data_IF_365585907469
#
_entry.id   IF_365585907469
#
_cell.length_a   1.000
_cell.length_b   1.000
_cell.length_c   1.000
_cell.angle_alpha   90.00
_cell.angle_beta   90.00
_cell.angle_gamma   90.00
#
_symmetry.space_group_name_H-M   'P 1'
#
loop_
_entity.id
_entity.type
_entity.pdbx_description
1 polymer ?
#
# COMPACT_ATOMS: atom_id res chain seq x y z
N UNK A 1 -42.34 48.98 34.73
CA UNK A 1 -41.86 47.95 34.94
C UNK A 1 -41.85 47.05 33.66
N UNK A 2 -40.87 46.30 33.33
CA UNK A 2 -40.18 45.63 33.72
C UNK A 2 -38.47 45.66 33.09
N UNK A 3 -37.46 46.15 33.84
CA UNK A 3 -35.73 46.43 33.08
C UNK A 3 -35.19 44.49 32.59
N UNK A 4 -34.57 44.35 32.20
CA UNK A 4 -33.72 43.00 31.79
C UNK A 4 -32.30 43.73 32.37
N UNK A 5 -31.76 43.30 33.12
CA UNK A 5 -30.56 43.78 33.33
C UNK A 5 -29.34 42.54 32.60
N UNK A 6 -28.70 42.84 31.45
CA UNK A 6 -27.54 41.87 31.29
C UNK A 6 -26.78 41.57 32.40
N UNK A 7 -26.19 40.21 32.80
CA UNK A 7 -25.11 39.89 33.47
C UNK A 7 -23.94 39.69 32.54
N UNK A 8 -22.92 40.34 32.44
CA UNK A 8 -21.53 39.98 31.65
C UNK A 8 -21.02 39.84 32.92
N UNK A 9 -20.44 38.39 32.91
CA UNK A 9 -19.69 37.48 33.83
C UNK A 9 -18.16 37.61 32.99
N UNK A 10 -17.88 38.58 34.19
CA UNK A 10 -16.26 38.84 33.59
C UNK A 10 -15.30 37.74 34.64
N UNK A 11 -15.03 36.67 34.29
CA UNK A 11 -14.19 35.64 35.32
C UNK A 11 -12.65 35.97 34.75
N UNK A 12 -12.54 37.05 35.32
CA UNK A 12 -10.60 37.00 35.96
C UNK A 12 -10.49 35.60 36.30
N UNK A 13 -9.24 34.99 35.77
CA UNK A 13 -8.14 34.66 36.24
C UNK A 13 -6.82 34.81 36.99
N UNK A 14 -6.57 34.69 37.84
CA UNK A 14 -5.57 34.94 38.61
C UNK A 14 -4.79 34.10 38.26
N UNK A 15 -3.68 34.40 37.65
CA UNK A 15 -2.37 33.97 37.21
C UNK A 15 -1.45 34.00 38.81
N UNK A 16 -1.47 33.08 39.51
CA UNK A 16 0.02 32.79 40.25
C UNK A 16 0.99 32.24 39.81
N UNK A 17 2.62 33.10 39.22
CA UNK A 17 3.26 32.74 38.85
C UNK A 17 4.17 31.88 40.27
N UNK A 18 4.63 30.84 40.08
CA UNK A 18 5.34 30.05 40.70
C UNK A 18 6.47 29.89 39.43
N UNK A 19 7.56 30.41 39.66
CA UNK A 19 8.97 30.23 38.32
C UNK A 19 9.66 29.03 38.82
N UNK A 20 9.26 27.72 38.77
CA UNK A 20 9.24 26.80 38.57
C UNK A 20 10.38 26.97 36.84
N UNK A 21 11.85 26.20 36.65
CA UNK A 21 11.81 25.46 35.55
C UNK A 21 11.01 25.27 34.90
N UNK A 22 10.60 25.97 33.78
CA UNK A 22 9.87 25.15 32.85
C UNK A 22 10.40 23.79 31.95
N UNK A 23 9.89 22.65 31.80
CA UNK A 23 10.36 21.73 31.34
C UNK A 23 10.40 22.14 29.84
N UNK A 24 11.47 22.00 28.96
CA UNK A 24 11.93 21.90 27.78
C UNK A 24 10.90 21.25 26.67
N UNK A 25 9.96 20.32 27.14
CA UNK A 25 9.03 19.56 26.95
C UNK A 25 7.80 19.74 26.31
N UNK A 26 7.45 20.88 27.81
CA UNK A 26 6.21 21.67 28.02
C UNK A 26 5.71 22.85 27.06
N UNK A 27 4.94 22.75 26.16
CA UNK A 27 4.55 24.29 25.39
C UNK A 27 4.45 25.40 26.15
N UNK A 28 5.15 26.01 25.72
CA UNK A 28 5.62 27.49 26.27
C UNK A 28 4.40 28.69 26.40
N UNK A 29 3.61 28.28 25.09
CA UNK A 29 2.42 28.88 24.63
C UNK A 29 1.59 27.61 24.11
N UNK A 30 0.03 28.06 24.06
CA UNK A 30 -0.61 27.15 23.45
C UNK A 30 -2.02 28.17 23.39
N UNK A 31 -3.00 27.59 22.32
CA UNK A 31 -4.02 28.71 21.95
C UNK A 31 -5.17 27.16 21.39
N UNK A 32 -6.40 27.58 21.71
CA UNK A 32 -7.36 26.04 21.01
C UNK A 32 -8.31 26.76 20.07
N UNK A 33 -8.86 26.00 18.91
CA UNK A 33 -10.04 26.69 17.87
C UNK A 33 -10.93 25.80 17.84
N UNK A 34 -12.05 26.25 17.72
CA UNK A 34 -12.98 25.22 18.12
C UNK A 34 -13.84 25.59 17.07
N UNK A 35 -14.52 25.24 15.64
CA UNK A 35 -15.57 25.77 14.98
C UNK A 35 -16.31 24.45 14.14
N UNK A 36 -17.73 24.57 13.83
CA UNK A 36 -19.04 23.95 13.46
C UNK A 36 -19.28 24.33 12.18
N UNK A 37 -19.86 23.40 11.33
CA UNK A 37 -21.15 24.32 10.41
C UNK A 37 -21.64 23.03 10.19
N UNK A 38 -23.31 23.25 9.66
CA UNK A 38 -23.73 22.39 9.32
C UNK A 38 -23.63 21.65 7.85
N UNK A 39 -23.98 20.11 7.71
CA UNK A 39 -23.91 19.69 7.00
C UNK A 39 -24.83 18.80 6.06
N UNK A 40 -25.05 19.13 5.04
CA UNK A 40 -25.89 18.26 4.19
C UNK A 40 -25.07 17.37 3.46
N UNK A 41 -25.89 16.11 2.91
CA UNK A 41 -25.56 15.08 2.45
C UNK A 41 -24.36 15.33 1.05
N UNK A 42 -24.77 16.58 0.05
CA UNK A 42 -23.86 16.79 -1.10
C UNK A 42 -22.63 17.43 -0.39
N UNK A 43 -22.18 18.42 0.82
CA UNK A 43 -21.25 18.92 1.38
C UNK A 43 -20.06 18.11 1.22
N UNK A 44 -18.93 18.67 0.51
CA UNK A 44 -17.58 18.40 0.44
C UNK A 44 -16.77 18.76 1.67
N UNK A 45 -16.03 17.83 2.61
CA UNK A 45 -15.22 18.77 3.63
C UNK A 45 -13.43 18.52 3.22
N UNK A 46 -12.65 19.87 3.26
CA UNK A 46 -11.50 19.85 3.08
C UNK A 46 -10.82 20.22 4.03
N UNK A 47 -9.90 19.47 4.46
CA UNK A 47 -8.98 19.64 5.71
C UNK A 47 -7.32 19.61 5.37
N UNK A 48 -6.87 20.70 5.87
CA UNK A 48 -5.55 20.92 5.27
C UNK A 48 -4.24 21.13 6.53
N UNK A 49 -3.72 20.27 6.85
CA UNK A 49 -2.99 20.78 8.55
C UNK A 49 -1.67 20.17 7.93
N UNK A 50 -0.41 21.20 9.13
CA UNK A 50 0.86 20.75 8.96
C UNK A 50 1.09 20.44 10.40
N UNK A 51 2.44 19.81 10.40
CA UNK A 51 3.05 19.89 11.97
C UNK A 51 1.82 19.82 12.90
N UNK A 52 1.16 17.92 12.76
CA UNK A 52 0.64 17.37 13.98
C UNK A 52 -0.75 16.66 13.24
N UNK A 53 -1.26 16.05 14.36
CA UNK A 53 -2.09 14.73 14.24
C UNK A 53 -3.36 15.02 13.83
N UNK A 54 -4.08 14.37 12.84
CA UNK A 54 -5.10 14.41 12.70
C UNK A 54 -6.15 13.29 13.16
N UNK A 55 -7.18 13.54 13.88
CA UNK A 55 -8.10 12.18 14.19
C UNK A 55 -9.75 12.82 13.53
N UNK A 56 -9.75 11.76 12.74
CA UNK A 56 -11.16 11.78 12.02
C UNK A 56 -12.30 10.48 12.77
N UNK A 57 -12.92 11.16 13.35
CA UNK A 57 -14.29 10.59 14.31
C UNK A 57 -15.47 10.83 13.13
N UNK A 58 -16.30 9.83 13.21
CA UNK A 58 -18.02 9.59 12.68
C UNK A 58 -18.83 9.92 13.61
N UNK A 59 -19.96 10.20 13.21
CA UNK A 59 -20.98 10.52 13.85
C UNK A 59 -22.60 11.13 13.60
N UNK A 60 -23.36 10.81 13.76
CA UNK A 60 -25.27 10.70 13.17
C UNK A 60 -25.63 12.14 13.35
N UNK A 61 -24.85 13.20 13.46
CA UNK A 61 -25.37 14.80 13.82
C UNK A 61 -24.87 15.34 12.35
N UNK A 62 -25.72 15.72 11.56
CA UNK A 62 -25.73 16.83 10.07
C UNK A 62 -24.93 18.11 10.51
N UNK A 63 -23.58 17.81 10.70
CA UNK A 63 -22.68 18.91 10.84
C UNK A 63 -21.40 18.36 11.32
N UNK A 64 -20.31 18.80 11.22
CA UNK A 64 -18.78 19.00 11.15
C UNK A 64 -18.25 20.40 12.06
N UNK A 65 -17.81 19.31 13.36
CA UNK A 65 -16.81 19.83 14.24
C UNK A 65 -15.62 19.59 14.07
N UNK A 66 -14.87 20.86 14.38
CA UNK A 66 -13.26 20.47 14.43
C UNK A 66 -12.58 21.10 15.59
N UNK A 67 -11.75 20.80 16.61
CA UNK A 67 -11.21 21.19 17.40
C UNK A 67 -9.96 20.84 17.00
N UNK A 68 -9.23 21.85 17.61
CA UNK A 68 -8.08 22.20 16.84
C UNK A 68 -7.01 22.90 18.18
N UNK A 69 -5.78 21.80 18.78
CA UNK A 69 -4.76 22.50 19.91
C UNK A 69 -3.48 22.91 19.32
N UNK A 70 -3.17 24.14 19.33
CA UNK A 70 -2.01 24.49 18.61
C UNK A 70 -1.58 24.63 19.73
N UNK A 71 -0.27 24.18 20.35
CA UNK A 71 1.04 24.07 20.63
C UNK A 71 2.19 25.00 19.86
N UNK A 72 3.76 26.06 21.05
CA UNK A 72 4.15 26.08 20.29
C UNK A 72 5.18 26.18 22.11
N UNK A 73 6.34 25.48 21.42
CA UNK A 73 7.76 25.14 21.98
C UNK A 73 8.46 26.07 21.24
N UNK A 74 9.41 26.63 22.58
CA UNK A 74 10.52 27.79 22.59
C UNK A 74 10.99 27.87 23.72
N UNK A 75 12.40 28.23 23.79
CA UNK A 75 13.40 28.25 25.16
C UNK A 75 12.52 30.23 25.53
N UNK A 76 12.78 30.79 24.33
CA UNK A 76 11.83 31.95 24.80
C UNK A 76 10.39 32.53 24.34
N UNK A 77 9.39 32.75 25.33
CA UNK A 77 8.12 32.95 25.87
C UNK A 77 7.78 33.99 24.30
N UNK A 78 8.62 35.04 24.35
CA UNK A 78 8.19 35.75 23.13
C UNK A 78 7.75 35.23 21.69
N UNK A 79 8.86 34.42 21.58
CA UNK A 79 9.06 33.76 20.47
C UNK A 79 8.12 32.58 20.38
N UNK A 80 7.75 31.72 21.00
CA UNK A 80 6.83 30.82 21.59
C UNK A 80 5.19 31.75 21.10
N UNK A 81 5.22 32.84 21.69
CA UNK A 81 3.60 33.98 21.25
C UNK A 81 3.66 34.14 20.05
N UNK A 82 4.96 34.44 19.27
CA UNK A 82 4.79 34.83 17.63
C UNK A 82 4.41 33.49 17.05
N UNK A 83 5.24 32.26 17.28
CA UNK A 83 4.60 30.85 16.98
C UNK A 83 2.99 30.82 16.78
N UNK A 84 2.49 30.94 18.13
CA UNK A 84 0.79 30.60 18.20
C UNK A 84 0.59 31.66 17.54
N UNK A 85 0.41 33.13 17.70
CA UNK A 85 0.14 33.78 16.69
C UNK A 85 0.38 34.03 15.44
N UNK A 86 1.32 33.54 15.05
CA UNK A 86 1.50 33.32 13.59
C UNK A 86 0.60 32.28 12.96
N UNK A 87 -0.24 30.94 13.96
CA UNK A 87 -0.30 30.03 13.34
C UNK A 87 -1.73 30.50 13.35
N UNK A 88 -2.50 30.39 12.54
CA UNK A 88 -4.05 30.58 11.60
C UNK A 88 -4.91 29.57 10.72
N UNK A 89 -5.83 29.27 11.54
CA UNK A 89 -6.82 28.46 11.26
C UNK A 89 -7.86 28.98 10.51
N UNK A 90 -8.16 29.12 9.35
CA UNK A 90 -9.04 29.87 8.25
C UNK A 90 -10.24 28.55 8.10
N UNK A 91 -11.68 28.88 8.77
CA UNK A 91 -12.46 28.07 8.43
C UNK A 91 -13.70 28.76 7.52
N UNK A 92 -14.01 27.77 6.36
CA UNK A 92 -15.00 28.40 5.68
C UNK A 92 -15.79 27.37 5.14
N UNK A 93 -17.39 28.05 4.87
CA UNK A 93 -18.39 27.16 3.90
C UNK A 93 -18.83 27.96 2.88
N UNK A 94 -18.89 27.93 1.74
CA UNK A 94 -18.95 28.13 0.78
C UNK A 94 -19.28 27.05 -0.36
N UNK A 95 -20.96 27.54 -0.51
CA UNK A 95 -21.32 26.37 -1.36
C UNK A 95 -21.54 25.09 -0.89
N UNK A 96 -21.54 23.69 -1.64
CA UNK A 96 -21.44 22.99 -1.39
C UNK A 96 -19.90 22.58 -0.40
N UNK A 97 -18.79 23.34 -0.27
CA UNK A 97 -17.56 23.19 0.40
C UNK A 97 -17.46 23.60 1.80
N UNK A 98 -17.12 22.88 3.09
CA UNK A 98 -16.62 23.03 3.88
C UNK A 98 -15.46 22.83 3.78
N UNK A 99 -14.56 24.10 4.21
CA UNK A 99 -12.99 24.32 4.40
C UNK A 99 -12.47 24.35 6.26
N UNK A 100 -11.07 23.45 6.40
CA UNK A 100 -10.47 23.99 7.51
C UNK A 100 -8.57 23.50 7.00
N UNK A 101 -8.36 25.11 7.40
CA UNK A 101 -6.77 25.42 6.55
C UNK A 101 -5.78 25.85 7.56
N UNK A 102 -4.63 25.16 8.24
CA UNK A 102 -3.77 26.08 8.84
C UNK A 102 -2.70 26.56 8.19
N UNK A 103 -2.75 27.70 8.31
CA UNK A 103 -1.71 28.75 7.87
C UNK A 103 -0.72 29.32 8.68
N UNK A 104 0.89 29.43 8.52
CA UNK A 104 1.67 29.94 9.15
C UNK A 104 1.98 31.09 8.77
N UNK A 105 2.28 31.94 9.11
CA UNK A 105 2.94 33.64 9.14
C UNK A 105 4.63 32.89 8.41
N UNK A 106 5.02 34.00 7.69
CA UNK A 106 6.46 33.94 7.58
C UNK A 106 7.69 34.09 8.38
N UNK A 107 7.87 32.93 9.08
CA UNK A 107 8.66 33.47 10.50
C UNK A 107 10.02 32.75 9.97
N UNK A 108 11.15 34.02 10.82
CA UNK A 108 12.26 33.82 10.73
C UNK A 108 12.97 33.10 11.91
N UNK A 109 13.76 32.17 11.81
CA UNK A 109 14.47 31.08 12.66
C UNK A 109 14.53 30.23 12.03
N UNK A 110 15.62 29.45 12.58
CA UNK A 110 15.81 27.82 12.41
C UNK A 110 14.82 26.81 12.86
N UNK A 111 13.83 25.69 12.96
CA UNK A 111 13.30 25.27 13.12
C UNK A 111 13.64 23.30 13.84
N UNK A 112 13.65 23.37 14.83
CA UNK A 112 14.10 22.16 15.29
C UNK A 112 14.53 21.82 16.37
N UNK A 113 14.50 20.81 17.29
CA UNK A 113 14.99 20.22 18.48
C UNK A 113 16.51 19.74 18.46
N UNK A 114 16.95 19.94 19.60
CA UNK A 114 18.18 19.00 20.04
C UNK A 114 18.21 18.52 21.12
N UNK A 115 19.00 17.15 21.00
CA UNK A 115 19.08 16.50 22.43
C UNK A 115 20.59 15.91 22.64
N UNK A 116 20.72 15.89 23.87
CA UNK A 116 22.08 15.51 24.45
C UNK A 116 21.39 14.50 25.86
N UNK A 117 21.90 13.71 25.90
CA UNK A 117 22.08 12.80 27.23
C UNK A 117 20.65 11.72 27.37
N UNK A 118 20.03 12.28 26.48
CA UNK A 118 18.38 11.82 26.47
C UNK A 118 17.52 13.20 26.53
N UNK A 119 18.16 14.24 26.87
CA UNK A 119 17.52 15.41 27.30
C UNK A 119 17.53 16.47 26.21
N UNK A 120 16.32 16.67 26.25
CA UNK A 120 16.07 17.77 25.14
C UNK A 120 17.33 19.34 25.50
N UNK A 121 17.67 20.05 24.83
CA UNK A 121 18.52 21.15 25.08
C UNK A 121 17.99 22.33 24.69
N UNK A 122 16.92 22.27 23.77
CA UNK A 122 16.57 23.02 22.62
C UNK A 122 15.58 22.34 22.04
N UNK A 123 14.23 23.56 21.91
CA UNK A 123 13.33 23.35 20.86
C UNK A 123 12.59 24.76 20.31
N UNK A 124 12.54 24.33 19.08
CA UNK A 124 11.48 25.55 18.71
C UNK A 124 10.68 24.81 17.37
N UNK A 125 9.38 24.29 17.81
CA UNK A 125 8.34 23.55 17.51
C UNK A 125 7.27 24.09 17.53
N UNK A 126 6.31 24.26 16.22
CA UNK A 126 4.63 24.21 16.19
C UNK A 126 4.26 22.46 16.46
N UNK A 127 3.01 22.37 16.85
CA UNK A 127 2.32 21.20 17.04
C UNK A 127 0.86 22.22 17.04
N UNK A 128 -0.06 21.37 15.70
CA UNK A 128 -1.17 21.67 15.57
C UNK A 128 -2.15 20.34 15.25
N UNK A 129 -2.92 19.76 16.21
CA UNK A 129 -3.55 18.91 16.31
C UNK A 129 -5.06 18.92 15.89
N UNK A 130 -5.68 18.14 15.16
CA UNK A 130 -6.82 18.49 14.84
C UNK A 130 -7.94 17.17 15.59
N UNK A 131 -9.29 17.29 15.82
CA UNK A 131 -9.80 16.27 16.05
C UNK A 131 -11.25 16.54 15.27
N UNK A 132 -11.55 15.81 14.55
CA UNK A 132 -12.46 15.76 13.63
C UNK A 132 -13.48 15.57 13.74
N UNK A 133 -15.10 15.98 14.46
CA UNK A 133 -16.27 15.15 14.22
C UNK A 133 -17.55 15.59 13.17
N UNK A 134 -17.52 14.73 12.19
CA UNK A 134 -18.34 14.80 11.05
C UNK A 134 -19.26 13.43 10.71
N UNK A 135 -20.33 13.36 9.91
CA UNK A 135 -21.03 12.70 9.47
C UNK A 135 -19.68 11.70 8.42
N UNK A 136 -20.06 9.90 8.57
CA UNK A 136 -19.55 8.95 7.81
C UNK A 136 -19.94 9.17 6.36
N UNK A 137 -20.55 9.69 5.72
CA UNK A 137 -21.03 9.81 4.62
C UNK A 137 -20.82 10.94 3.83
N UNK A 138 -20.65 11.98 4.01
CA UNK A 138 -19.40 13.21 3.26
C UNK A 138 -18.27 12.90 2.60
N UNK A 139 -17.97 12.89 1.13
CA UNK A 139 -17.11 13.61 0.78
C UNK A 139 -15.83 13.80 1.59
N UNK A 140 -14.76 13.13 2.04
CA UNK A 140 -13.36 13.56 2.54
C UNK A 140 -12.10 14.36 1.54
N UNK A 141 -12.01 15.34 1.55
CA UNK A 141 -10.10 15.52 1.20
C UNK A 141 -9.62 15.79 2.45
N UNK A 142 -8.16 15.28 2.69
CA UNK A 142 -7.44 15.57 3.54
C UNK A 142 -5.65 15.60 3.21
N UNK A 143 -5.23 16.64 3.69
CA UNK A 143 -4.03 16.63 3.32
C UNK A 143 -3.15 16.48 4.91
N UNK A 144 -2.09 16.14 4.95
CA UNK A 144 -1.08 16.37 5.91
C UNK A 144 0.31 16.09 5.90
N UNK A 145 0.98 16.81 6.45
CA UNK A 145 2.37 17.04 6.62
C UNK A 145 2.84 17.10 7.96
N UNK A 146 3.78 15.97 8.32
CA UNK A 146 4.58 15.82 9.71
C UNK A 146 3.66 15.61 10.96
N UNK A 147 2.69 14.58 10.49
CA UNK A 147 1.98 13.87 11.48
C UNK A 147 1.17 13.10 11.29
N UNK A 148 0.68 12.04 12.39
CA UNK A 148 -0.20 11.02 11.76
C UNK A 148 -1.93 11.20 11.34
N UNK A 149 -2.49 10.56 11.10
CA UNK A 149 -3.10 10.29 10.29
C UNK A 149 -4.53 9.60 10.67
N UNK A 150 -5.30 9.76 11.82
CA UNK A 150 -6.07 8.18 12.28
C UNK A 150 -7.54 8.37 11.82
N UNK A 151 -7.91 7.57 10.56
CA UNK A 151 -9.61 7.87 10.11
C UNK A 151 -10.05 6.65 11.14
N UNK A 152 -11.59 6.43 12.01
CA UNK A 152 -12.23 5.46 11.79
C UNK A 152 -12.80 4.75 10.51
N UNK A 153 -14.53 4.17 10.81
CA UNK A 153 -14.93 3.57 9.95
C UNK A 153 -15.64 4.70 9.29
N UNK A 154 -15.40 4.68 7.70
CA UNK A 154 -16.29 5.71 6.37
C UNK A 154 -16.70 5.53 5.51
N UNK A 155 -17.82 5.61 4.81
CA UNK A 155 -18.44 5.60 3.73
C UNK A 155 -18.74 6.73 2.92
N UNK A 156 -18.23 7.85 2.97
CA UNK A 156 -17.94 9.17 1.78
C UNK A 156 -16.68 9.17 1.03
N UNK A 157 -16.77 9.27 -0.20
CA UNK A 157 -15.41 9.42 -0.67
C UNK A 157 -13.86 9.96 0.21
N UNK A 158 -13.21 9.37 0.04
CA UNK A 158 -11.78 9.64 0.63
C UNK A 158 -11.26 10.12 -0.37
N UNK A 159 -10.53 10.82 -0.07
CA UNK A 159 -9.43 11.67 -0.71
C UNK A 159 -7.83 11.55 0.31
N UNK A 160 -6.86 11.10 0.57
CA UNK A 160 -6.15 11.42 1.66
C UNK A 160 -4.48 11.44 1.66
N UNK A 161 -3.81 12.85 1.49
CA UNK A 161 -2.51 12.84 0.99
C UNK A 161 -1.98 13.07 2.49
N UNK A 162 -0.95 12.11 2.70
CA UNK A 162 -0.10 12.16 3.74
C UNK A 162 1.51 12.33 3.68
N UNK A 163 2.00 13.33 4.13
CA UNK A 163 3.93 13.24 4.06
C UNK A 163 4.58 13.25 5.57
N UNK A 164 5.64 12.31 5.81
CA UNK A 164 5.87 12.02 7.13
C UNK A 164 5.40 12.35 8.22
N UNK A 165 4.42 10.82 7.86
CA UNK A 165 3.50 10.41 8.75
C UNK A 165 2.86 9.52 8.39
N UNK A 166 2.38 8.62 9.64
CA UNK A 166 1.56 7.18 9.33
C UNK A 166 0.20 7.82 8.80
N UNK A 167 -0.83 6.87 8.22
CA UNK A 167 -1.94 6.39 8.19
C UNK A 167 -2.61 5.17 8.78
N UNK A 168 -3.23 5.56 9.64
CA UNK A 168 -4.47 4.13 10.28
C UNK A 168 -5.93 4.59 9.82
N UNK A 169 -6.67 3.49 9.06
CA UNK A 169 -7.59 3.51 8.61
C UNK A 169 -8.70 2.16 8.98
N UNK A 170 -9.56 2.41 9.64
CA UNK A 170 -10.88 1.18 9.68
C UNK A 170 -11.55 0.69 8.63
N UNK A 171 -12.92 0.52 8.26
CA UNK A 171 -13.69 -0.15 7.38
C UNK A 171 -13.55 1.59 6.46
N UNK A 172 -13.31 1.63 5.07
CA UNK A 172 -13.94 2.36 3.58
C UNK A 172 -15.10 1.64 3.13
N UNK A 173 -16.05 2.15 2.99
CA UNK A 173 -16.97 0.91 1.97
C UNK A 173 -17.14 2.37 0.99
N UNK A 174 -16.88 3.32 0.59
CA UNK A 174 -16.95 4.10 -0.68
C UNK A 174 -16.04 2.99 -1.84
N UNK A 175 -16.52 3.04 -2.83
CA UNK A 175 -15.38 2.50 -3.97
C UNK A 175 -14.39 3.51 -4.37
N UNK A 176 -14.57 4.95 -4.24
CA UNK A 176 -13.69 6.11 -4.70
C UNK A 176 -12.84 6.42 -3.41
N UNK A 177 -12.14 5.70 -3.50
CA UNK A 177 -10.60 6.00 -2.24
C UNK A 177 -9.30 6.36 -3.00
N UNK A 178 -8.62 7.12 -2.91
CA UNK A 178 -7.36 7.39 -3.53
C UNK A 178 -6.47 7.58 -2.17
N UNK A 179 -5.68 7.28 -1.83
CA UNK A 179 -4.44 7.63 -0.25
C UNK A 179 -3.18 7.50 -1.19
N UNK A 180 -2.55 8.86 -1.09
CA UNK A 180 -0.90 9.08 -1.15
C UNK A 180 -0.66 9.57 -0.23
N UNK A 181 0.35 8.95 0.07
CA UNK A 181 1.49 8.51 1.32
C UNK A 181 2.99 8.37 0.74
N UNK A 182 3.46 9.29 1.61
CA UNK A 182 5.27 9.42 1.35
C UNK A 182 6.20 9.26 2.64
N UNK A 183 6.97 8.88 3.01
CA UNK A 183 7.75 8.99 4.24
C UNK A 183 6.86 8.21 5.39
N UNK A 184 5.91 7.34 5.26
CA UNK A 184 4.98 7.18 6.16
C UNK A 184 4.98 5.41 6.19
N UNK A 185 3.90 5.12 7.21
CA UNK A 185 3.17 3.95 6.97
C UNK A 185 2.02 4.00 7.32
N UNK A 186 1.29 2.89 6.37
CA UNK A 186 -0.16 2.57 6.06
C UNK A 186 -0.60 1.46 6.26
N UNK A 187 -1.61 1.81 7.70
CA UNK A 187 -2.63 0.47 7.82
C UNK A 187 -3.84 0.66 7.73
N UNK A 188 -4.46 -0.46 6.71
CA UNK A 188 -5.64 -0.40 7.03
C UNK A 188 -6.51 -1.40 6.51
N UNK A 189 -8.03 -1.74 7.29
CA UNK A 189 -8.78 -3.09 7.83
C UNK A 189 -9.04 -4.06 7.13
N UNK A 190 -10.13 -2.39 6.57
CA UNK A 190 -11.21 -2.85 5.09
C UNK A 190 -11.18 -1.79 4.51
N UNK A 191 -11.50 -2.13 3.14
CA UNK A 191 -10.94 -0.95 1.72
C UNK A 191 -12.31 -1.49 0.37
N UNK A 192 -13.33 -1.08 0.18
CA UNK A 192 -14.07 -1.60 -0.77
C UNK A 192 -13.09 -1.63 -2.25
N UNK A 193 -12.83 -0.37 -2.32
CA UNK A 193 -11.80 -0.40 -3.51
C UNK A 193 -11.15 0.86 -3.70
N UNK A 194 -9.97 0.96 -4.33
CA UNK A 194 -9.08 1.94 -4.01
C UNK A 194 -7.58 2.03 -5.21
N UNK A 195 -7.02 3.58 -5.30
CA UNK A 195 -5.95 3.73 -5.83
C UNK A 195 -5.22 3.80 -4.73
N UNK A 196 -3.52 3.39 -4.86
CA UNK A 196 -2.79 3.66 -3.58
C UNK A 196 -1.34 4.06 -4.26
N UNK A 197 -1.01 5.16 -3.79
CA UNK A 197 0.47 5.70 -3.83
C UNK A 197 1.19 5.48 -2.48
N UNK A 198 2.69 4.67 -2.63
CA UNK A 198 2.63 4.30 -1.23
C UNK A 198 4.54 4.35 -1.58
N UNK A 199 5.15 5.81 -1.15
CA UNK A 199 6.28 5.95 -1.65
C UNK A 199 7.43 6.09 -0.45
N UNK A 200 8.75 5.73 -0.53
CA UNK A 200 9.65 5.50 0.17
C UNK A 200 9.36 5.58 2.23
N UNK A 201 8.34 4.76 2.31
CA UNK A 201 8.31 4.64 3.65
C UNK A 201 8.19 3.43 3.93
N UNK A 202 7.65 3.24 5.92
CA UNK A 202 8.07 1.91 6.75
C UNK A 202 7.50 1.04 5.82
N UNK A 203 6.29 0.94 5.02
CA UNK A 203 5.35 -0.18 4.20
C UNK A 203 3.74 0.08 4.45
N UNK A 204 2.89 -0.93 3.82
CA UNK A 204 1.47 -0.54 3.18
C UNK A 204 1.39 -2.31 4.16
N UNK A 205 0.41 -2.16 5.06
CA UNK A 205 -0.59 -3.35 5.24
C UNK A 205 -1.84 -2.59 5.26
N UNK A 206 -2.72 -4.04 4.07
CA UNK A 206 -3.90 -4.18 3.89
C UNK A 206 -4.73 -5.22 4.53
N UNK A 207 -5.56 -5.52 5.70
CA UNK A 207 -6.42 -6.62 5.50
C UNK A 207 -7.42 -7.09 4.57
N UNK A 208 -8.12 -6.88 4.67
CA UNK A 208 -8.63 -6.63 3.07
C UNK A 208 -9.13 -5.53 2.48
N UNK A 209 -9.15 -5.70 1.27
CA UNK A 209 -9.88 -5.07 0.15
C UNK A 209 -10.68 -5.49 -1.29
N UNK A 210 -11.50 -5.12 -1.61
CA UNK A 210 -12.39 -5.30 -2.91
C UNK A 210 -11.59 -5.46 -3.53
N UNK A 211 -11.04 -4.14 -5.00
CA UNK A 211 -10.59 -3.61 -5.96
C UNK A 211 -9.40 -2.83 -5.80
N UNK A 212 -8.52 -2.91 -6.25
CA UNK A 212 -7.03 -2.33 -5.94
C UNK A 212 -6.43 -1.92 -7.33
N UNK A 213 -5.70 -0.59 -7.16
CA UNK A 213 -4.78 0.33 -8.35
C UNK A 213 -3.76 0.39 -7.28
N UNK A 214 -2.54 -0.06 -7.00
CA UNK A 214 -1.24 0.41 -6.56
C UNK A 214 0.20 -0.09 -6.99
N UNK A 215 0.47 1.71 -6.69
CA UNK A 215 1.90 2.03 -6.94
C UNK A 215 2.88 2.72 -5.83
N UNK A 216 3.48 0.96 -5.55
CA UNK A 216 4.59 0.94 -4.32
C UNK A 216 6.00 1.34 -4.35
N UNK A 217 6.74 2.41 -4.23
CA UNK A 217 8.14 2.38 -4.62
C UNK A 217 8.57 2.49 -3.24
N UNK A 218 10.09 1.83 -3.06
CA UNK A 218 10.88 1.88 -1.60
C UNK A 218 10.12 1.61 -0.55
N UNK A 219 9.03 0.50 -0.47
CA UNK A 219 8.00 0.06 0.63
C UNK A 219 7.80 -1.07 0.58
N UNK A 220 7.53 -1.74 1.97
CA UNK A 220 7.12 -2.96 2.06
C UNK A 220 5.72 -3.12 1.93
N UNK A 221 5.26 -4.46 1.22
CA UNK A 221 3.45 -4.38 1.08
C UNK A 221 3.32 -5.70 1.58
N UNK A 222 2.15 -5.62 2.58
CA UNK A 222 1.61 -6.96 2.88
C UNK A 222 -0.15 -6.77 2.73
N UNK A 223 -1.27 -7.33 1.80
CA UNK A 223 -2.03 -7.57 1.86
C UNK A 223 -2.49 -9.09 1.89
N UNK A 224 -3.94 -9.22 3.25
CA UNK A 224 -4.21 -10.29 3.42
C UNK A 224 -5.27 -10.85 2.50
N UNK A 225 -6.47 -10.16 2.14
CA UNK A 225 -7.29 -10.55 0.85
C UNK A 225 -7.66 -9.39 -0.12
N UNK A 226 -7.28 -9.68 -1.77
CA UNK A 226 -8.38 -8.89 -2.44
C UNK A 226 -9.32 -9.72 -2.98
N UNK A 227 -10.55 -8.59 -2.84
CA UNK A 227 -11.64 -9.82 -3.21
C UNK A 227 -11.86 -10.10 -4.50
N UNK A 228 -11.41 -9.24 -5.38
CA UNK A 228 -11.72 -9.09 -7.07
C UNK A 228 -10.15 -8.94 -7.68
N UNK A 229 -10.11 -7.62 -8.71
CA UNK A 229 -8.98 -7.72 -9.66
C UNK A 229 -8.04 -6.98 -8.60
N UNK A 230 -7.19 -7.07 -9.13
CA UNK A 230 -5.79 -6.26 -8.44
C UNK A 230 -5.01 -6.05 -9.43
N UNK A 231 -4.33 -4.26 -9.93
CA UNK A 231 -3.38 -3.90 -10.23
C UNK A 231 -2.04 -3.45 -9.43
N UNK A 232 -1.06 -4.02 -9.59
CA UNK A 232 0.07 -3.72 -8.85
C UNK A 232 1.31 -3.45 -9.68
N UNK A 233 1.78 -2.18 -8.76
CA UNK A 233 3.08 -2.18 -9.60
C UNK A 233 4.10 -2.00 -7.93
N UNK A 234 5.25 -2.71 -8.27
CA UNK A 234 6.12 -2.27 -7.22
C UNK A 234 7.30 -2.24 -7.99
N UNK A 235 8.54 -0.97 -7.55
CA UNK A 235 9.49 -0.88 -7.27
C UNK A 235 10.70 -0.57 -6.12
N UNK A 236 11.40 -1.27 -6.13
CA UNK A 236 12.29 -1.34 -5.19
C UNK A 236 11.59 -1.33 -3.97
N UNK A 237 12.20 -2.32 -2.09
CA UNK A 237 11.78 -2.08 -1.27
C UNK A 237 11.99 -3.72 -0.83
N UNK A 238 11.63 -3.40 0.44
CA UNK A 238 11.70 -4.84 1.38
C UNK A 238 10.77 -6.27 0.36
N UNK A 239 9.70 -6.24 -0.19
CA UNK A 239 8.82 -7.29 -0.52
C UNK A 239 7.42 -6.64 -0.82
N UNK A 240 6.85 -7.67 -1.38
CA UNK A 240 5.77 -7.86 -1.24
C UNK A 240 4.66 -9.04 -0.96
N UNK A 241 3.87 -8.89 0.00
CA UNK A 241 3.32 -10.25 0.61
C UNK A 241 1.68 -10.20 0.26
N UNK A 242 1.15 -10.95 -0.66
CA UNK A 242 -0.15 -11.19 -0.62
C UNK A 242 -0.95 -12.59 -0.52
N UNK A 243 -1.60 -12.78 0.45
CA UNK A 243 -2.39 -13.71 0.80
C UNK A 243 -2.92 -14.41 0.00
N UNK A 244 -4.19 -13.62 -0.51
CA UNK A 244 -5.61 -14.54 -1.65
C UNK A 244 -5.73 -13.43 -2.38
N UNK A 245 -6.09 -13.55 -3.87
CA UNK A 245 -6.36 -12.80 -4.70
C UNK A 245 -7.42 -13.70 -6.23
N UNK A 246 -8.27 -12.61 -6.30
CA UNK A 246 -8.84 -13.59 -7.44
C UNK A 246 -8.04 -13.07 -9.01
N UNK A 247 -7.99 -11.79 -9.52
CA UNK A 247 -7.27 -11.66 -10.73
C UNK A 247 -6.34 -10.68 -10.54
N UNK A 248 -4.97 -10.72 -10.89
CA UNK A 248 -3.70 -9.80 -10.29
C UNK A 248 -3.12 -9.60 -11.87
N UNK A 249 -3.20 -8.42 -12.25
CA UNK A 249 -1.43 -7.83 -12.95
C UNK A 249 -0.80 -7.35 -12.05
N UNK A 250 0.50 -7.94 -12.02
CA UNK A 250 1.55 -7.62 -11.14
C UNK A 250 2.58 -7.18 -12.05
N UNK A 251 3.54 -6.19 -12.18
CA UNK A 251 4.62 -5.91 -12.25
C UNK A 251 5.70 -5.31 -11.34
N UNK A 252 6.05 -6.21 -11.30
CA UNK A 252 7.64 -6.13 -9.95
C UNK A 252 9.11 -5.82 -10.20
N UNK A 253 9.52 -4.73 -9.82
CA UNK A 253 11.28 -4.88 -9.83
C UNK A 253 12.31 -4.57 -8.81
N UNK A 254 13.35 -5.27 -8.44
CA UNK A 254 14.01 -5.46 -7.29
C UNK A 254 13.56 -5.59 -6.11
N UNK A 255 12.35 -6.44 -6.30
CA UNK A 255 11.53 -6.87 -4.53
C UNK A 255 11.00 -7.78 -4.66
N UNK A 256 11.51 -8.86 -3.55
CA UNK A 256 11.08 -10.13 -3.60
C UNK A 256 8.98 -10.22 -3.83
N UNK A 257 8.97 -11.12 -4.20
CA UNK A 257 6.98 -11.39 -4.21
C UNK A 257 6.56 -12.73 -3.61
N UNK A 258 5.69 -13.33 -2.69
CA UNK A 258 5.21 -13.86 -2.38
C UNK A 258 3.39 -13.93 -2.14
N UNK A 259 2.64 -14.57 -3.03
CA UNK A 259 2.07 -14.65 -3.48
C UNK A 259 1.08 -16.11 -3.21
N UNK A 260 0.46 -16.22 -2.00
CA UNK A 260 -0.17 -17.26 -1.33
C UNK A 260 -1.07 -17.69 -2.73
N UNK A 261 -2.56 -17.43 -2.91
CA UNK A 261 -3.45 -18.20 -3.72
C UNK A 261 -3.97 -16.93 -4.84
N UNK A 262 -3.65 -17.20 -5.81
CA UNK A 262 -4.47 -17.01 -7.25
C UNK A 262 -5.09 -17.71 -8.07
N UNK A 263 -6.92 -17.13 -7.57
CA UNK A 263 -7.94 -17.77 -7.63
C UNK A 263 -8.29 -18.05 -9.40
N UNK A 264 -8.11 -16.94 -10.04
CA UNK A 264 -8.44 -16.66 -11.41
C UNK A 264 -7.11 -16.01 -12.26
N UNK A 265 -7.02 -15.48 -13.05
CA UNK A 265 -5.80 -15.13 -13.96
C UNK A 265 -4.91 -14.12 -13.06
N UNK A 266 -3.56 -14.60 -13.30
CA UNK A 266 -2.40 -13.91 -13.22
C UNK A 266 -1.61 -13.59 -14.32
N UNK A 267 -1.36 -12.16 -14.89
CA UNK A 267 -0.11 -11.66 -15.66
C UNK A 267 1.07 -10.80 -14.78
N UNK A 268 1.80 -11.59 -15.13
CA UNK A 268 3.36 -11.32 -13.66
C UNK A 268 4.45 -10.90 -14.61
N UNK A 269 4.29 -9.83 -14.80
CA UNK A 269 6.09 -9.26 -15.08
C UNK A 269 7.26 -9.11 -13.92
N UNK A 270 7.89 -10.14 -13.57
CA UNK A 270 8.79 -9.96 -12.65
C UNK A 270 10.59 -9.99 -12.96
N UNK A 271 11.20 -8.76 -12.44
CA UNK A 271 12.91 -8.46 -12.98
C UNK A 271 13.33 -8.48 -11.68
N UNK A 272 14.42 -9.47 -11.10
CA UNK A 272 15.59 -9.70 -10.39
C UNK A 272 14.33 -10.33 -8.89
N UNK A 273 15.46 -10.76 -8.03
CA UNK A 273 14.93 -11.31 -6.94
C UNK A 273 13.79 -12.71 -7.31
N UNK A 274 13.36 -12.61 -5.81
CA UNK A 274 12.81 -13.82 -5.91
C UNK A 274 10.81 -13.85 -6.13
N UNK A 275 10.77 -14.82 -6.55
CA UNK A 275 8.92 -15.18 -6.90
C UNK A 275 8.71 -16.10 -6.67
N UNK A 276 7.93 -16.52 -5.29
CA UNK A 276 7.29 -17.13 -4.76
C UNK A 276 5.30 -17.35 -5.13
N UNK A 277 4.89 -18.53 -5.78
CA UNK A 277 3.46 -18.93 -5.94
C UNK A 277 3.29 -19.55 -5.10
N UNK A 278 2.08 -19.58 -4.20
CA UNK A 278 1.50 -20.78 -3.35
C UNK A 278 0.95 -21.71 -4.48
N UNK A 279 -0.34 -21.20 -4.92
CA UNK A 279 -1.24 -21.95 -6.01
C UNK A 279 -1.79 -20.80 -6.37
N UNK A 280 -1.77 -21.22 -8.33
CA UNK A 280 -2.31 -20.25 -9.06
C UNK A 280 -3.42 -21.24 -10.09
N UNK A 281 -4.36 -20.49 -10.71
CA UNK A 281 -5.04 -21.23 -11.60
C UNK A 281 -4.52 -20.85 -13.22
N UNK A 282 -4.58 -19.62 -13.62
CA UNK A 282 -3.86 -19.63 -15.02
C UNK A 282 -2.74 -18.62 -14.87
N UNK A 283 -1.99 -18.31 -15.32
CA UNK A 283 -0.62 -17.93 -15.15
C UNK A 283 -0.14 -17.60 -16.27
N UNK A 284 0.21 -16.31 -16.88
CA UNK A 284 0.75 -15.45 -17.54
C UNK A 284 2.23 -15.12 -16.99
N UNK A 285 2.92 -15.33 -17.01
CA UNK A 285 4.64 -15.27 -16.53
C UNK A 285 5.58 -14.54 -17.47
N UNK A 286 6.43 -13.45 -17.14
CA UNK A 286 7.39 -13.21 -17.58
C UNK A 286 8.39 -12.61 -16.49
N UNK A 287 9.55 -13.21 -16.37
CA UNK A 287 10.70 -13.08 -15.79
C UNK A 287 12.19 -13.20 -15.89
N UNK A 288 12.45 -12.15 -15.35
CA UNK A 288 14.29 -11.98 -16.05
C UNK A 288 14.90 -11.98 -14.79
N UNK A 289 15.98 -12.07 -14.44
CA UNK A 289 17.13 -12.68 -13.56
C UNK A 289 16.22 -12.87 -12.35
N UNK A 290 15.88 -13.78 -12.03
CA UNK A 290 14.66 -14.07 -11.17
C UNK A 290 14.63 -15.44 -11.05
N UNK A 291 14.74 -16.12 -9.46
CA UNK A 291 14.31 -17.47 -8.94
C UNK A 291 12.75 -17.05 -8.74
N UNK A 292 12.16 -18.24 -9.71
CA UNK A 292 10.65 -18.71 -9.65
C UNK A 292 10.04 -19.72 -9.29
N UNK A 293 9.52 -19.68 -8.06
CA UNK A 293 8.94 -21.20 -7.55
C UNK A 293 7.68 -20.88 -7.12
N UNK A 294 6.75 -22.20 -7.75
CA UNK A 294 5.27 -22.13 -8.11
C UNK A 294 4.92 -23.56 -7.28
N UNK A 295 4.12 -23.55 -6.36
CA UNK A 295 3.87 -25.07 -5.35
C UNK A 295 2.65 -25.45 -6.61
N UNK A 296 1.75 -24.89 -6.97
CA UNK A 296 0.25 -25.79 -7.57
C UNK A 296 -0.42 -24.80 -8.88
N UNK A 297 -0.06 -25.06 -10.14
CA UNK A 297 -0.43 -24.92 -11.60
C UNK A 297 -1.82 -25.63 -11.88
N UNK A 298 -2.95 -24.72 -11.50
CA UNK A 298 -4.52 -26.03 -11.52
C UNK A 298 -5.28 -25.34 -12.93
N UNK A 299 -4.20 -24.55 -13.97
CA UNK A 299 -5.17 -23.90 -15.24
C UNK A 299 -3.88 -23.70 -16.14
N UNK A 300 -4.37 -22.85 -17.37
CA UNK A 300 -2.90 -22.90 -18.27
C UNK A 300 -1.98 -21.68 -17.57
N UNK A 301 -0.95 -22.16 -18.31
CA UNK A 301 0.38 -21.87 -18.28
C UNK A 301 1.07 -21.33 -19.52
N UNK A 302 1.74 -20.20 -19.03
CA UNK A 302 2.61 -19.47 -20.40
C UNK A 302 3.90 -18.47 -20.04
N UNK A 303 4.87 -18.74 -20.19
CA UNK A 303 5.73 -18.92 -19.20
C UNK A 303 7.20 -18.59 -20.12
N UNK A 304 7.75 -17.18 -20.23
CA UNK A 304 8.67 -16.46 -20.55
C UNK A 304 9.99 -15.99 -19.41
N UNK A 305 10.83 -16.91 -19.42
CA UNK A 305 12.22 -16.79 -18.41
C UNK A 305 13.69 -16.78 -18.91
N UNK A 306 14.02 -15.93 -18.33
CA UNK A 306 15.71 -15.54 -18.56
C UNK A 306 16.07 -15.28 -17.86
N UNK A 307 17.66 -15.90 -17.55
CA UNK A 307 18.31 -15.73 -16.78
C UNK A 307 18.17 -16.13 -15.44
N UNK A 308 17.61 -16.79 -15.42
CA UNK A 308 16.90 -17.47 -13.85
C UNK A 308 16.66 -18.59 -13.93
N UNK A 309 15.28 -18.95 -12.95
CA UNK A 309 15.49 -20.63 -12.35
C UNK A 309 13.67 -20.70 -12.50
N UNK A 310 13.60 -21.72 -12.84
CA UNK A 310 11.62 -21.89 -12.67
C UNK A 310 11.46 -23.00 -12.09
N UNK A 311 10.73 -23.44 -11.18
CA UNK A 311 10.32 -24.59 -10.59
C UNK A 311 8.86 -24.58 -10.30
N UNK A 312 8.10 -25.35 -10.85
CA UNK A 312 6.59 -26.20 -10.77
C UNK A 312 6.25 -26.67 -9.83
N UNK A 313 6.33 -27.38 -8.76
CA UNK A 313 6.32 -28.32 -8.01
C UNK A 313 5.30 -29.38 -8.30
N UNK A 314 4.30 -29.09 -8.90
CA UNK A 314 2.93 -29.47 -9.59
C UNK A 314 2.00 -29.33 -10.51
N UNK A 315 2.32 -29.46 -11.53
CA UNK A 315 0.97 -29.41 -12.72
C UNK A 315 0.32 -30.07 -12.71
N UNK A 316 -0.84 -29.49 -12.19
CA UNK A 316 -2.42 -30.40 -12.17
C UNK A 316 -2.78 -30.84 -13.10
N UNK A 317 -3.90 -31.84 -13.13
CA UNK A 317 -4.68 -32.12 -14.34
C UNK A 317 -5.67 -31.29 -15.03
N UNK A 318 -5.78 -30.47 -14.65
CA UNK A 318 -6.62 -29.39 -15.27
C UNK A 318 -5.69 -28.62 -16.24
N UNK A 319 -4.66 -28.10 -15.95
CA UNK A 319 -3.59 -27.51 -17.04
C UNK A 319 -3.84 -28.22 -18.34
N UNK A 320 -4.71 -27.81 -19.42
CA UNK A 320 -4.61 -28.44 -20.52
C UNK A 320 -3.61 -27.45 -22.11
N UNK A 321 -2.86 -26.50 -21.55
CA UNK A 321 -1.96 -26.12 -22.35
C UNK A 321 -0.81 -25.54 -21.82
N UNK A 322 0.28 -25.59 -21.47
CA UNK A 322 1.51 -25.15 -20.81
C UNK A 322 2.01 -24.90 -22.47
N UNK A 323 2.76 -23.64 -22.35
CA UNK A 323 3.46 -22.70 -23.19
C UNK A 323 5.08 -22.84 -22.28
N UNK A 324 5.56 -22.98 -22.60
CA UNK A 324 7.64 -22.35 -21.92
C UNK A 324 8.56 -21.82 -23.50
N UNK A 325 9.00 -21.12 -22.61
CA UNK A 325 10.20 -20.18 -23.18
C UNK A 325 10.94 -20.03 -22.20
N UNK A 326 12.25 -21.00 -22.30
CA UNK A 326 13.14 -20.61 -20.85
C UNK A 326 14.66 -20.47 -21.90
N UNK A 327 15.26 -19.54 -21.91
CA UNK A 327 16.24 -18.68 -22.27
C UNK A 327 17.60 -19.02 -20.89
N UNK A 328 19.14 -19.28 -20.89
CA UNK A 328 19.70 -18.73 -19.94
C UNK A 328 19.41 -19.72 -18.83
N UNK A 329 18.75 -20.58 -18.69
CA UNK A 329 18.04 -20.83 -17.50
C UNK A 329 17.47 -22.08 -17.44
N UNK A 330 17.56 -22.43 -15.95
CA UNK A 330 17.28 -23.61 -15.14
C UNK A 330 15.79 -24.04 -14.97
N UNK A 331 15.10 -24.86 -15.60
CA UNK A 331 13.62 -25.23 -15.72
C UNK A 331 13.54 -26.70 -15.24
N UNK A 332 12.45 -26.68 -14.12
CA UNK A 332 11.99 -27.97 -13.55
C UNK A 332 10.56 -28.20 -13.29
N UNK A 333 9.82 -29.18 -13.86
CA UNK A 333 8.29 -28.70 -14.34
C UNK A 333 8.06 -30.24 -13.76
N UNK A 334 7.32 -30.37 -12.65
CA UNK A 334 6.52 -31.65 -11.95
C UNK A 334 5.33 -31.83 -12.17
N UNK A 335 4.66 -32.66 -12.80
CA UNK A 335 3.28 -33.12 -13.35
C UNK A 335 2.55 -34.20 -12.23
N UNK A 336 1.29 -33.48 -11.98
CA UNK A 336 0.88 -34.92 -10.85
C UNK A 336 0.52 -36.13 -11.45
N UNK A 337 0.81 -37.07 -10.22
CA UNK A 337 0.64 -38.77 -11.25
C UNK A 337 -0.24 -38.61 -11.69
N UNK A 338 -1.26 -38.38 -11.76
CA UNK A 338 -2.64 -38.79 -12.20
C UNK A 338 -3.04 -37.66 -13.76
N UNK A 339 -1.56 -36.88 -14.38
CA UNK A 339 -1.30 -36.20 -15.46
C UNK A 339 -1.05 -37.11 -16.82
N UNK A 340 -2.08 -36.81 -17.70
CA UNK A 340 -2.07 -37.10 -19.41
C UNK A 340 -2.06 -36.17 -20.39
N UNK A 341 -1.02 -36.29 -21.00
CA UNK A 341 -0.65 -35.20 -22.05
C UNK A 341 0.28 -35.62 -22.93
N UNK A 342 0.44 -34.24 -24.21
CA UNK A 342 1.43 -35.00 -25.03
C UNK A 342 2.00 -33.63 -24.65
N UNK A 343 3.59 -33.70 -25.00
CA UNK A 343 4.65 -32.83 -25.30
C UNK A 343 5.37 -32.43 -26.56
N UNK A 344 5.86 -31.07 -27.14
CA UNK A 344 6.32 -30.74 -28.00
C UNK A 344 7.81 -30.23 -27.00
N UNK A 345 8.88 -30.40 -27.31
CA UNK A 345 10.60 -30.20 -26.89
C UNK A 345 11.14 -29.44 -28.04
N UNK A 346 11.44 -28.44 -27.67
CA UNK A 346 13.03 -28.06 -28.53
C UNK A 346 14.21 -27.54 -27.71
N UNK A 347 15.10 -27.83 -27.81
CA UNK A 347 16.20 -27.76 -26.72
C UNK A 347 17.06 -26.69 -27.74
N UNK A 348 18.33 -26.10 -27.90
CA UNK A 348 19.75 -25.58 -27.96
C UNK A 348 20.35 -25.61 -27.00
N UNK A 349 21.47 -25.69 -27.46
CA UNK A 349 22.38 -25.92 -25.97
C UNK A 349 22.21 -25.99 -24.63
N UNK A 350 20.92 -27.18 -24.73
CA UNK A 350 20.15 -27.03 -23.46
C UNK A 350 19.87 -28.70 -23.07
N UNK A 351 20.65 -29.51 -21.91
CA UNK A 351 20.25 -30.96 -21.61
C UNK A 351 18.90 -31.32 -21.07
N UNK A 352 17.99 -32.34 -21.81
CA UNK A 352 16.54 -32.11 -21.35
C UNK A 352 16.73 -33.85 -20.08
N UNK A 353 16.09 -33.93 -19.06
CA UNK A 353 16.26 -34.83 -18.71
C UNK A 353 14.44 -35.12 -19.01
N UNK A 354 14.22 -36.36 -19.10
CA UNK A 354 13.05 -37.02 -19.05
C UNK A 354 13.13 -37.59 -17.33
N UNK A 355 11.93 -37.28 -16.58
CA UNK A 355 11.81 -37.92 -15.01
C UNK A 355 10.54 -39.41 -15.40
N UNK A 356 10.29 -39.55 -14.13
CA UNK A 356 9.10 -40.95 -14.20
C UNK A 356 8.00 -40.48 -15.04
N UNK A 357 7.77 -41.34 -15.23
CA UNK A 357 6.05 -40.98 -16.19
C UNK A 357 6.44 -40.19 -17.34
N UNK A 358 7.30 -39.58 -17.41
CA UNK A 358 7.45 -39.13 -19.06
C UNK A 358 8.40 -39.65 -20.15
N UNK A 359 7.56 -39.93 -21.21
CA UNK A 359 8.14 -40.54 -22.23
C UNK A 359 8.71 -39.79 -23.56
N UNK A 360 9.72 -40.24 -23.90
CA UNK A 360 10.25 -38.73 -24.96
C UNK A 360 11.12 -40.00 -26.07
N UNK A 361 10.85 -39.34 -27.40
CA UNK A 361 11.46 -40.13 -28.65
C UNK A 361 11.84 -38.53 -28.79
N UNK A 362 13.43 -38.36 -29.46
CA UNK A 362 14.01 -37.76 -30.53
C UNK A 362 13.48 -37.75 -31.53
N UNK A 363 12.63 -36.64 -32.16
CA UNK A 363 12.52 -36.93 -33.45
C UNK A 363 13.10 -36.26 -34.55
N UNK A 364 14.02 -35.06 -34.34
CA UNK A 364 15.03 -34.45 -34.92
C UNK A 364 15.63 -33.62 -34.28
N UNK A 365 17.31 -33.74 -35.30
CA UNK A 365 18.30 -33.33 -34.57
C UNK A 365 18.90 -32.69 -35.56
N UNK A 366 19.75 -31.13 -35.22
CA UNK A 366 20.96 -30.34 -36.45
C UNK A 366 21.45 -29.72 -35.64
N UNK A 367 23.05 -30.06 -35.80
CA UNK A 367 23.87 -29.06 -34.68
C UNK A 367 23.38 -29.35 -33.47
N UNK A 368 23.15 -28.08 -32.85
CA UNK A 368 23.27 -28.14 -31.33
C UNK A 368 21.72 -27.88 -30.78
N UNK A 369 20.88 -28.27 -31.52
CA UNK A 369 19.11 -28.31 -31.75
C UNK A 369 18.92 -29.26 -31.64
N UNK A 370 17.80 -30.11 -30.53
CA UNK A 370 17.41 -31.11 -30.39
C UNK A 370 15.89 -31.09 -30.79
N UNK A 371 15.07 -31.98 -31.52
CA UNK A 371 13.52 -31.86 -31.37
C UNK A 371 13.08 -33.32 -30.78
N UNK A 372 11.96 -33.11 -29.69
CA UNK A 372 11.86 -34.47 -28.80
C UNK A 372 10.27 -33.87 -29.21
N UNK A 373 9.79 -35.18 -29.06
CA UNK A 373 8.15 -35.35 -28.96
C UNK A 373 7.43 -36.51 -28.19
N UNK A 374 7.05 -36.44 -27.35
CA UNK A 374 6.41 -37.43 -25.93
C UNK A 374 5.28 -37.44 -25.31
N UNK A 375 4.95 -38.36 -24.11
CA UNK A 375 3.58 -37.93 -23.60
C UNK A 375 4.18 -38.03 -21.95
N UNK A 376 3.38 -37.08 -21.33
CA UNK A 376 3.47 -37.24 -19.56
C UNK A 376 1.97 -38.37 -19.30
N UNK A 377 2.42 -39.32 -19.11
CA UNK A 377 1.51 -40.74 -18.27
C UNK A 377 1.37 -41.54 -20.34
N UNK A 378 0.09 -41.98 -19.76
CA UNK A 378 -0.44 -42.39 -21.45
C UNK A 378 -0.44 -41.35 -22.70
N UNK A 379 -0.29 -40.04 -22.27
CA UNK A 379 -0.57 -39.29 -23.41
C UNK A 379 -1.91 -38.81 -23.09
N UNK A 380 -2.58 -37.77 -23.82
CA UNK A 380 -3.89 -37.38 -23.95
C UNK A 380 -4.52 -36.08 -24.27
N UNK A 381 -5.31 -35.73 -23.93
CA UNK A 381 -5.86 -33.73 -24.76
C UNK A 381 -4.84 -32.81 -24.45
N UNK A 382 -4.08 -32.87 -23.20
CA UNK A 382 -3.71 -31.61 -22.98
C UNK A 382 -2.22 -31.66 -24.05
N UNK A 383 -1.79 -30.33 -24.16
CA UNK A 383 -0.74 -30.41 -24.59
C UNK A 383 0.66 -29.16 -24.01
N UNK A 384 1.70 -29.54 -24.35
CA UNK A 384 2.93 -29.02 -23.68
C UNK A 384 3.77 -28.48 -24.54
N UNK A 385 3.74 -27.24 -24.72
CA UNK A 385 5.32 -26.53 -25.96
C UNK A 385 6.29 -25.85 -25.18
N UNK A 386 7.29 -26.76 -25.55
CA UNK A 386 8.71 -26.27 -24.73
C UNK A 386 9.38 -25.65 -25.30
N UNK A 387 10.42 -24.79 -25.30
CA UNK A 387 11.11 -24.14 -25.43
C UNK A 387 12.62 -23.92 -24.50
N UNK A 388 13.74 -24.50 -25.00
CA UNK A 388 14.61 -24.22 -23.73
C UNK A 388 16.12 -23.65 -24.43
N UNK A 389 16.54 -22.90 -24.51
CA UNK A 389 17.67 -22.64 -25.19
C UNK A 389 18.75 -22.13 -24.06
N UNK A 390 20.40 -22.61 -24.16
CA UNK A 390 21.21 -21.85 -22.90
C UNK A 390 20.72 -22.46 -21.69
N UNK A 391 20.88 -23.60 -21.43
CA UNK A 391 20.20 -24.09 -19.48
C UNK A 391 20.14 -25.52 -19.61
N UNK A 392 18.67 -25.66 -19.16
CA UNK A 392 18.88 -27.21 -18.68
C UNK A 392 17.02 -27.33 -18.44
N UNK A 393 16.60 -28.33 -18.90
CA UNK A 393 14.89 -28.84 -18.69
C UNK A 393 14.92 -30.28 -18.32
N UNK A 394 14.52 -30.03 -16.93
CA UNK A 394 13.54 -31.42 -16.38
C UNK A 394 12.29 -31.30 -16.53
N UNK A 395 11.93 -32.45 -16.74
CA UNK A 395 10.38 -33.01 -16.74
C UNK A 395 9.96 -33.85 -16.11
N UNK A 396 9.58 -33.94 -14.46
CA UNK A 396 9.47 -35.07 -13.93
C UNK A 396 7.69 -35.36 -13.88
#
# INVERSE_FOLDING_TARGET
MKSYILAIGLMMAINFAIAGTKDPNDPVRSKTFSKSFPLDGNDKVNLNNRYGEMLIKTWDKKEIRVDIDIKAYSKDEADAQRLVDGTVITADKSGDQVSFKTNFATESGKSGASFRNGKTISRREIRVNYVVYMPATNALTLSNQYGNVNIGSFSGALIAKVQYGSLTVGNLKNASNILEIQYGFTKIQEINAATIKQQYGAGLNIGTIGSLNLEAQYAGVTIGTIKWDAVVKQQYGPGLDIGRVSNLDLNVQYANVKLGTVIGDANIKQQYNKLSIGSVNTLNLKSQYTTVAIGNLNGPGNFGVAYGKLTVEQIGSGCKNLNLLSSYSHTSLKFSDNYQGNFELRTSYSPFKAGAGVSSKLVAEKGNIKNYAGTIGNGGGAQIMLKADYGSLNLN
#
